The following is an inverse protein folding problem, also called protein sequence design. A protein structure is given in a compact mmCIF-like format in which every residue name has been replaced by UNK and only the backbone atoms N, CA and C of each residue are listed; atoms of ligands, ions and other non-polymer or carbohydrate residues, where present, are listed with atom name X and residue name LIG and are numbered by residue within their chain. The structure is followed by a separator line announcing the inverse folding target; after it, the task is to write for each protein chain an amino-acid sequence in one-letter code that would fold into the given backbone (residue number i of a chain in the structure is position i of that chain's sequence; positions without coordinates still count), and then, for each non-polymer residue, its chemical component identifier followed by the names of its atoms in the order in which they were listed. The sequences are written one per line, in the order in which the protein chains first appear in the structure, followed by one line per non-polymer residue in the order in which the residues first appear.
data_IF_348010017800
#
_entry.id   IF_348010017800
#
_cell.length_a   1.000
_cell.length_b   1.000
_cell.length_c   1.000
_cell.angle_alpha   90.00
_cell.angle_beta   90.00
_cell.angle_gamma   90.00
#
_symmetry.space_group_name_H-M   'P 1'
#
loop_
_entity.id
_entity.type
_entity.pdbx_description
1 polymer ?
#
# COMPACT_ATOMS: atom_id res chain seq x y z
N UNK A 1 -4.68 20.18 11.86
CA UNK A 1 -2.84 19.75 11.68
C UNK A 1 -2.88 18.86 10.92
N UNK A 2 -3.17 17.82 10.44
CA UNK A 2 -3.20 17.01 9.55
C UNK A 2 -3.36 17.20 8.43
N UNK A 3 -4.21 18.39 7.72
CA UNK A 3 -4.33 18.84 6.24
C UNK A 3 -2.97 19.66 5.56
N UNK A 4 -1.61 19.69 6.06
CA UNK A 4 -0.89 20.15 5.39
C UNK A 4 -0.21 19.21 4.74
N UNK A 5 -0.01 18.32 4.63
CA UNK A 5 0.44 17.08 3.64
C UNK A 5 -0.36 16.46 2.51
N UNK A 6 -0.05 17.05 1.19
CA UNK A 6 -0.16 16.61 0.21
C UNK A 6 -0.02 15.33 -0.51
N UNK A 7 -0.98 14.46 -0.50
CA UNK A 7 -0.62 12.94 -0.76
C UNK A 7 -1.05 13.07 -2.50
N UNK A 8 -1.73 12.95 -2.73
CA UNK A 8 -2.22 13.42 -4.25
C UNK A 8 -2.73 14.72 -4.60
N UNK A 9 -2.22 14.87 -5.84
CA UNK A 9 -2.94 15.89 -6.79
C UNK A 9 -3.71 15.41 -7.67
N UNK A 10 -4.92 16.14 -7.94
CA UNK A 10 -6.21 14.75 -8.91
C UNK A 10 -6.55 15.97 -9.61
N UNK A 11 -6.34 15.97 -10.99
CA UNK A 11 -7.01 16.21 -11.71
C UNK A 11 -8.69 16.22 -12.31
N UNK A 12 -9.78 16.95 -11.60
CA UNK A 12 -10.94 16.11 -12.26
C UNK A 12 -11.94 17.29 -13.19
N UNK A 13 -12.50 16.58 -13.53
CA UNK A 13 -13.48 17.36 -14.64
C UNK A 13 -14.93 16.20 -14.95
N UNK A 14 -16.07 17.42 -15.23
CA UNK A 14 -16.98 16.73 -15.85
C UNK A 14 -16.84 16.19 -17.08
N UNK A 15 -18.22 15.23 -17.75
CA UNK A 15 -18.27 14.31 -18.60
C UNK A 15 -18.46 14.65 -20.12
N UNK A 16 -18.67 15.94 -20.47
CA UNK A 16 -19.00 16.77 -21.21
C UNK A 16 -18.19 17.68 -22.23
N UNK A 17 -18.39 17.85 -23.49
CA UNK A 17 -17.89 18.00 -24.57
C UNK A 17 -17.01 19.41 -24.46
N UNK A 18 -17.03 19.84 -23.63
CA UNK A 18 -16.02 21.57 -22.94
C UNK A 18 -15.12 21.24 -21.71
N UNK A 19 -15.30 19.95 -21.07
CA UNK A 19 -14.64 19.17 -19.70
C UNK A 19 -13.10 20.14 -19.49
N UNK A 20 -12.43 20.23 -20.32
CA UNK A 20 -10.95 20.75 -20.28
C UNK A 20 -11.52 22.07 -19.61
N UNK A 21 -12.53 23.07 -19.99
CA UNK A 21 -13.14 24.44 -19.98
C UNK A 21 -12.77 24.65 -18.18
N UNK A 22 -13.19 23.57 -17.72
CA UNK A 22 -13.43 23.36 -15.92
C UNK A 22 -12.83 22.78 -15.55
N UNK A 23 -11.77 21.78 -16.08
CA UNK A 23 -11.04 20.78 -15.47
C UNK A 23 -10.38 21.55 -14.31
N UNK A 24 -10.22 20.54 -13.00
CA UNK A 24 -9.89 21.90 -11.74
C UNK A 24 -8.86 20.46 -11.22
N UNK A 25 -7.51 21.03 -10.76
CA UNK A 25 -6.78 20.57 -10.06
C UNK A 25 -7.23 20.35 -8.28
N UNK A 26 -7.34 19.23 -7.79
CA UNK A 26 -7.59 19.53 -6.17
C UNK A 26 -6.39 18.46 -5.52
N UNK A 27 -6.12 19.01 -4.65
CA UNK A 27 -5.15 18.53 -3.47
C UNK A 27 -5.93 17.35 -2.64
N UNK A 28 -5.05 16.16 -2.39
CA UNK A 28 -6.11 15.49 -1.19
C UNK A 28 -4.96 14.74 -0.22
N UNK A 29 -4.91 14.70 0.70
CA UNK A 29 -6.48 15.02 1.45
C UNK A 29 -7.00 16.35 1.84
N UNK A 30 -8.65 16.43 1.54
CA UNK A 30 -9.00 18.02 1.12
C UNK A 30 -10.26 18.15 2.24
N UNK A 31 -10.62 18.81 2.52
CA UNK A 31 -11.13 19.51 3.73
C UNK A 31 -12.94 19.21 2.54
N UNK A 32 -14.10 19.01 3.35
CA UNK A 32 -15.34 19.41 3.63
C UNK A 32 -15.22 20.91 2.04
N UNK A 33 -15.12 21.91 2.88
CA UNK A 33 -15.04 23.09 2.39
C UNK A 33 -14.32 22.77 0.41
N UNK A 34 -13.28 22.77 0.58
CA UNK A 34 -12.12 22.40 -0.93
C UNK A 34 -12.39 21.58 -1.80
N UNK A 35 -13.34 20.49 -1.30
CA UNK A 35 -14.13 19.31 -2.18
C UNK A 35 -15.14 20.00 -2.70
N UNK A 36 -15.74 20.43 -2.25
CA UNK A 36 -17.36 20.70 -2.51
C UNK A 36 -17.07 21.99 -3.29
N UNK A 37 -15.72 23.17 -3.47
CA UNK A 37 -15.29 24.25 -4.07
C UNK A 37 -15.24 23.34 -5.04
N UNK A 38 -13.80 22.67 -5.11
CA UNK A 38 -13.76 21.77 -6.31
C UNK A 38 -14.35 21.35 -6.99
N UNK A 39 -15.73 20.23 -6.52
CA UNK A 39 -16.60 19.63 -7.31
C UNK A 39 -17.34 20.96 -8.44
N UNK A 40 -17.64 22.23 -7.11
CA UNK A 40 -18.28 22.98 -7.91
C UNK A 40 -17.71 23.98 -9.05
N UNK A 41 -16.76 24.12 -9.39
CA UNK A 41 -15.62 24.74 -10.03
C UNK A 41 -15.50 23.86 -11.22
N UNK A 42 -15.73 22.50 -10.93
CA UNK A 42 -15.75 21.20 -12.11
C UNK A 42 -17.10 21.03 -12.90
N UNK A 43 -17.81 21.53 -11.96
CA UNK A 43 -19.20 21.72 -12.60
C UNK A 43 -19.15 20.19 -12.19
N UNK A 44 -19.21 19.51 -11.16
CA UNK A 44 -19.89 17.87 -11.15
C UNK A 44 -20.38 18.30 -10.06
N UNK A 45 -21.68 17.30 -10.08
CA UNK A 45 -22.62 16.97 -9.12
C UNK A 45 -22.49 16.17 -7.99
N UNK A 46 -22.07 15.15 -8.79
CA UNK A 46 -21.28 14.01 -7.35
C UNK A 46 -20.01 13.53 -8.03
N UNK A 47 -19.21 13.57 -6.76
CA UNK A 47 -17.66 12.85 -7.18
C UNK A 47 -17.46 11.58 -7.16
N UNK A 48 -18.92 10.49 -6.99
CA UNK A 48 -18.47 9.29 -7.19
C UNK A 48 -18.64 8.74 -8.57
N UNK A 49 -19.08 9.42 -9.64
CA UNK A 49 -18.88 9.22 -10.93
C UNK A 49 -18.39 10.34 -12.09
N UNK A 50 -16.97 10.98 -11.90
CA UNK A 50 -16.50 11.74 -12.51
C UNK A 50 -15.18 11.82 -13.15
N UNK A 51 -15.08 11.98 -13.95
CA UNK A 51 -13.63 12.21 -14.75
C UNK A 51 -12.28 12.71 -13.62
N UNK A 52 -11.39 11.57 -13.26
CA UNK A 52 -10.17 12.30 -12.83
C UNK A 52 -8.73 11.91 -13.11
N UNK A 53 -7.94 12.09 -12.79
CA UNK A 53 -6.80 11.91 -13.32
C UNK A 53 -5.80 11.88 -12.01
N UNK A 54 -5.49 11.42 -11.74
CA UNK A 54 -3.99 11.60 -10.90
C UNK A 54 -2.72 12.48 -11.09
N UNK A 55 -2.52 13.60 -11.11
CA UNK A 55 -1.45 14.00 -11.92
C UNK A 55 -0.14 14.11 -10.90
N UNK A 56 0.10 14.11 -9.89
CA UNK A 56 0.81 14.17 -8.57
C UNK A 56 0.65 12.63 -7.11
N UNK A 57 1.62 12.29 -7.37
CA UNK A 57 1.34 11.50 -5.66
C UNK A 57 2.30 11.65 -5.19
N UNK A 58 2.96 12.16 -4.19
CA UNK A 58 3.96 12.36 -3.40
C UNK A 58 3.43 11.33 -2.24
N UNK A 59 3.67 10.02 -2.36
CA UNK A 59 3.55 8.71 -1.51
C UNK A 59 4.39 7.47 -2.44
N UNK A 60 5.69 7.25 -1.65
CA UNK A 60 6.02 6.19 -2.05
C UNK A 60 6.15 5.11 -2.15
N UNK A 61 6.06 3.92 -3.28
CA UNK A 61 5.54 2.31 -3.62
C UNK A 61 4.03 3.29 -4.80
N UNK A 62 3.42 4.31 -4.47
CA UNK A 62 2.50 4.30 -5.64
C UNK A 62 2.66 4.55 -6.53
N UNK A 63 1.42 4.37 -7.18
CA UNK A 63 1.76 4.35 -9.01
C UNK A 63 0.21 4.59 -9.39
N UNK A 64 -0.39 5.09 -10.85
CA UNK A 64 -1.09 5.34 -11.38
C UNK A 64 -1.61 3.89 -11.36
N UNK A 65 -0.57 3.02 -11.86
CA UNK A 65 -1.14 1.86 -12.28
C UNK A 65 -2.00 0.62 -11.08
N UNK A 66 -1.46 0.93 -9.56
CA UNK A 66 -2.14 0.55 -8.51
C UNK A 66 -3.54 1.20 -8.24
N UNK A 67 -3.57 2.35 -8.54
CA UNK A 67 -5.38 3.58 -8.65
C UNK A 67 -6.29 3.01 -9.35
N UNK A 68 -5.53 2.48 -10.11
CA UNK A 68 -6.86 2.87 -11.62
C UNK A 68 -7.15 4.47 -11.77
N UNK A 69 -7.63 4.54 -13.34
CA UNK A 69 -8.49 5.63 -13.69
C UNK A 69 -9.93 6.11 -13.41
N UNK A 70 -10.32 6.77 -12.92
CA UNK A 70 -12.10 7.37 -12.75
C UNK A 70 -12.36 7.01 -11.16
N UNK A 71 -11.34 6.57 -10.13
CA UNK A 71 -11.48 6.27 -9.08
C UNK A 71 -12.41 7.20 -8.29
N UNK A 72 -13.74 6.61 -7.54
CA UNK A 72 -14.43 7.08 -6.68
C UNK A 72 -13.62 8.22 -5.86
N UNK A 73 -13.77 9.91 -6.04
CA UNK A 73 -13.37 11.09 -5.26
C UNK A 73 -13.42 10.82 -4.02
N UNK A 74 -14.47 10.38 -3.45
CA UNK A 74 -14.54 10.08 -1.97
C UNK A 74 -13.77 8.86 -0.81
N UNK A 75 -14.30 8.21 -1.72
CA UNK A 75 -12.88 6.86 -1.19
C UNK A 75 -11.47 7.23 -1.62
N UNK A 76 -10.92 8.06 -2.52
CA UNK A 76 -9.69 8.34 -3.19
C UNK A 76 -9.52 9.43 -2.22
N UNK A 77 -10.55 10.50 -1.30
CA UNK A 77 -9.74 11.32 -0.53
C UNK A 77 -10.12 10.20 1.23
N UNK A 78 -11.03 9.54 0.98
CA UNK A 78 -10.35 8.98 2.67
C UNK A 78 -9.01 8.44 2.33
N UNK A 79 -8.51 7.76 1.13
CA UNK A 79 -7.61 6.78 1.04
C UNK A 79 -5.82 7.79 1.57
N UNK A 80 -5.90 8.78 0.72
CA UNK A 80 -5.30 9.90 1.38
C UNK A 80 -5.24 10.82 2.87
N UNK A 81 -6.46 10.61 3.18
CA UNK A 81 -6.27 10.89 4.95
C UNK A 81 -5.89 9.91 5.75
N UNK A 82 -6.17 8.40 5.08
CA UNK A 82 -5.44 7.65 5.63
C UNK A 82 -4.05 7.46 5.76
N UNK A 83 -3.50 7.54 4.47
CA UNK A 83 -2.21 7.51 4.21
C UNK A 83 -1.37 8.83 5.01
N UNK A 84 -2.08 10.45 4.86
CA UNK A 84 -1.47 11.12 5.86
C UNK A 84 -1.32 10.94 6.94
N UNK A 85 -2.68 9.91 7.60
CA UNK A 85 -2.13 9.67 9.17
C UNK A 85 -1.42 8.73 9.79
N UNK A 86 -0.43 7.93 8.52
CA UNK A 86 0.10 7.00 8.96
C UNK A 86 1.65 7.46 9.66
N UNK A 87 1.89 6.42 10.86
CA UNK A 87 3.44 6.73 11.46
C UNK A 87 4.25 6.36 10.15
N UNK A 88 5.65 6.30 10.51
CA UNK A 88 6.90 6.30 9.53
C UNK A 88 6.45 4.66 9.72
N UNK A 89 6.80 4.17 11.16
CA UNK A 89 6.49 2.55 10.95
C UNK A 89 5.46 1.92 10.28
N UNK A 90 3.69 2.36 10.69
CA UNK A 90 3.31 2.05 9.64
C UNK A 90 3.53 2.23 7.67
N UNK A 91 4.21 3.31 7.53
CA UNK A 91 4.29 3.31 6.52
C UNK A 91 5.27 2.12 5.88
N UNK A 92 6.09 1.64 6.65
CA UNK A 92 6.92 0.62 6.11
C UNK A 92 5.85 -0.72 6.24
N UNK A 93 4.95 -0.76 7.05
CA UNK A 93 3.92 -1.42 6.81
C UNK A 93 3.14 -1.47 5.61
N UNK A 94 2.93 -0.76 5.04
CA UNK A 94 2.15 0.01 4.15
C UNK A 94 2.76 -0.11 2.50
N UNK A 95 4.19 0.07 2.39
CA UNK A 95 5.00 -0.28 1.10
C UNK A 95 5.32 -2.11 1.38
N UNK A 96 5.42 -2.97 2.32
CA UNK A 96 5.51 -4.03 2.08
C UNK A 96 4.07 -4.68 2.10
N UNK A 97 3.36 -4.31 2.07
CA UNK A 97 1.72 -4.52 1.89
C UNK A 97 1.39 -4.60 0.54
N UNK A 98 1.39 -3.20 -0.25
CA UNK A 98 1.81 -2.67 -1.52
C UNK A 98 2.15 -3.56 -2.64
N UNK A 99 3.62 -4.19 -1.83
CA UNK A 99 4.78 -5.11 -2.64
C UNK A 99 3.70 -6.57 -2.60
N UNK A 100 3.24 -7.01 -1.45
CA UNK A 100 2.87 -8.13 -1.23
C UNK A 100 2.05 -8.45 -2.54
N UNK A 101 0.87 -7.29 -2.42
CA UNK A 101 -0.61 -7.60 -3.16
C UNK A 101 0.34 -7.15 -4.61
N UNK A 102 0.93 -6.92 -5.32
CA UNK A 102 1.61 -6.55 -6.37
C UNK A 102 2.13 -8.14 -6.96
N UNK A 103 3.02 -8.66 -6.37
CA UNK A 103 3.81 -9.72 -6.42
C UNK A 103 3.27 -10.54 -7.47
N UNK A 104 2.10 -10.73 -7.39
CA UNK A 104 0.52 -11.65 -8.09
C UNK A 104 -0.49 -10.55 -8.50
N UNK A 105 -0.12 -9.55 -9.32
CA UNK A 105 -1.57 -9.23 -10.16
C UNK A 105 -0.94 -8.02 -10.89
N UNK A 106 -1.50 -7.90 -12.45
CA UNK A 106 -0.90 -7.41 -13.38
C UNK A 106 -1.82 -5.86 -13.64
N UNK A 107 -3.33 -5.76 -12.44
CA UNK A 107 -3.92 -5.17 -12.60
C UNK A 107 -4.29 -4.17 -11.23
N UNK A 108 -4.87 -2.79 -11.55
CA UNK A 108 -5.32 -1.91 -10.33
C UNK A 108 -5.48 -2.55 -9.26
N UNK A 109 -5.08 -2.35 -8.00
CA UNK A 109 -5.59 -2.98 -6.90
C UNK A 109 -6.84 -2.01 -6.50
N UNK A 110 -8.14 -2.52 -6.34
CA UNK A 110 -9.43 -1.99 -5.94
C UNK A 110 -8.94 -0.74 -4.65
N UNK A 111 -9.87 0.32 -4.90
CA UNK A 111 -9.44 1.70 -3.47
C UNK A 111 -9.73 1.46 -3.09
N UNK A 112 -11.10 0.05 -2.57
CA UNK A 112 -11.52 -0.20 -1.22
C UNK A 112 -10.27 -1.06 -0.40
N UNK A 113 -9.70 -1.95 -1.20
CA UNK A 113 -8.65 -2.75 -0.80
C UNK A 113 -7.92 -2.05 -0.39
N UNK A 114 -7.19 -0.79 -1.42
CA UNK A 114 -5.76 -0.24 -0.75
C UNK A 114 -6.14 0.66 0.62
N UNK A 115 -7.19 0.62 0.81
CA UNK A 115 -7.87 1.69 2.01
C UNK A 115 -7.76 0.72 3.19
N UNK A 116 -8.15 -0.47 3.38
CA UNK A 116 -8.30 -1.96 3.74
C UNK A 116 -6.77 -1.84 4.25
N UNK A 117 -5.54 -1.84 2.91
CA UNK A 117 -4.41 -2.32 3.63
C UNK A 117 -3.64 -1.18 4.71
N UNK A 118 -4.79 0.43 4.50
CA UNK A 118 -4.25 1.47 5.70
C UNK A 118 -4.75 1.06 7.13
N UNK A 119 -5.09 0.03 7.14
CA UNK A 119 -5.80 -0.41 8.50
C UNK A 119 -4.90 -1.69 8.67
N UNK A 120 -4.21 -2.58 8.07
CA UNK A 120 -3.74 -3.44 8.39
C UNK A 120 -1.71 -3.29 8.27
N UNK A 121 -1.75 -2.39 8.51
CA UNK A 121 -0.07 -2.08 8.62
C UNK A 121 0.80 -2.85 9.52
N UNK A 122 0.30 -3.11 10.34
CA UNK A 122 0.94 -3.78 11.76
C UNK A 122 0.87 -5.43 11.64
N UNK A 123 0.14 -5.72 10.86
CA UNK A 123 0.50 -6.96 10.29
C UNK A 123 1.67 -8.13 9.57
N UNK A 124 2.50 -6.56 8.97
CA UNK A 124 3.98 -7.56 8.29
C UNK A 124 4.39 -7.58 9.73
N UNK A 125 4.97 -8.62 9.70
CA UNK A 125 6.60 -9.15 10.37
C UNK A 125 7.51 -8.88 9.15
N UNK A 126 9.09 -8.04 9.60
CA UNK A 126 10.20 -8.05 9.40
C UNK A 126 11.53 -8.45 9.67
N UNK A 127 12.12 -8.61 8.85
CA UNK A 127 13.71 -9.07 9.11
C UNK A 127 14.29 -8.46 8.50
N UNK A 128 14.50 -7.33 9.40
CA UNK A 128 15.38 -5.51 9.30
C UNK A 128 16.82 -6.06 8.42
N UNK A 129 17.29 -5.21 7.78
CA UNK A 129 17.83 -5.30 6.61
C UNK A 129 18.73 -6.60 5.73
N UNK A 130 17.29 -7.14 5.82
CA UNK A 130 17.59 -8.49 4.86
C UNK A 130 16.94 -7.77 3.74
N UNK A 131 18.09 -8.09 2.66
CA UNK A 131 17.68 -7.49 1.11
C UNK A 131 17.84 -8.68 0.02
N UNK A 132 18.11 -9.74 0.56
CA UNK A 132 18.45 -11.12 -0.70
C UNK A 132 17.80 -12.53 -0.05
N UNK A 133 17.99 -13.87 -0.29
CA UNK A 133 17.91 -15.11 -0.10
C UNK A 133 18.60 -15.59 0.90
N UNK A 134 20.19 -14.76 0.51
CA UNK A 134 21.14 -15.36 1.39
C UNK A 134 21.10 -15.01 2.74
N UNK A 135 20.46 -13.55 2.70
CA UNK A 135 20.88 -13.00 4.13
C UNK A 135 19.77 -13.36 4.96
N UNK A 136 18.22 -14.06 4.04
CA UNK A 136 16.98 -14.46 4.53
C UNK A 136 17.40 -15.77 5.36
N UNK A 137 17.91 -16.84 4.30
CA UNK A 137 18.63 -17.78 4.88
C UNK A 137 19.33 -17.59 6.14
N UNK A 138 20.12 -16.65 5.79
CA UNK A 138 21.22 -16.81 7.76
C UNK A 138 20.29 -16.07 8.54
N UNK A 139 19.31 -15.27 8.41
CA UNK A 139 18.35 -14.57 8.88
C UNK A 139 17.61 -15.48 9.72
N UNK A 140 16.92 -16.75 9.27
CA UNK A 140 15.94 -17.97 9.79
C UNK A 140 16.94 -18.50 10.39
N UNK A 141 17.92 -18.97 9.84
CA UNK A 141 19.35 -19.78 10.85
C UNK A 141 19.15 -19.11 12.35
N UNK A 142 20.04 -18.18 12.29
CA UNK A 142 20.73 -17.32 13.11
C UNK A 142 19.12 -16.84 14.76
N UNK A 143 17.76 -17.58 14.03
CA UNK A 143 16.79 -17.35 14.80
C UNK A 143 15.90 -18.53 15.10
N UNK A 144 16.62 -19.73 14.46
CA UNK A 144 16.12 -20.98 14.66
C UNK A 144 14.84 -21.08 14.22
N UNK A 145 14.61 -20.41 13.23
CA UNK A 145 13.03 -20.89 12.35
C UNK A 145 13.59 -21.91 10.94
N UNK A 146 14.60 -22.14 10.63
CA UNK A 146 14.66 -23.54 10.25
C UNK A 146 14.40 -24.89 10.65
N UNK A 147 13.85 -25.65 9.42
CA UNK A 147 13.43 -27.11 10.14
C UNK A 147 14.57 -28.00 11.12
N UNK A 148 14.41 -29.03 11.92
CA UNK A 148 15.88 -29.51 12.13
C UNK A 148 16.55 -30.07 11.53
N UNK A 149 16.20 -30.70 10.26
CA UNK A 149 17.25 -30.76 8.97
C UNK A 149 17.71 -29.79 8.90
N UNK A 150 17.13 -29.26 8.17
CA UNK A 150 17.97 -27.56 8.12
C UNK A 150 19.26 -26.87 8.79
N UNK A 151 18.95 -27.26 9.97
CA UNK A 151 19.73 -26.49 11.23
C UNK A 151 20.72 -27.50 11.23
N UNK A 152 20.57 -28.48 11.74
CA UNK A 152 21.89 -29.76 11.22
C UNK A 152 22.57 -29.71 10.18
N UNK A 153 22.25 -29.71 9.15
CA UNK A 153 22.94 -29.99 8.13
C UNK A 153 23.67 -28.39 7.92
N UNK A 154 23.62 -27.26 8.29
CA UNK A 154 24.06 -26.12 8.68
C UNK A 154 25.12 -26.00 9.35
N UNK A 155 24.54 -26.74 10.65
CA UNK A 155 26.10 -26.81 12.10
C UNK A 155 27.11 -27.90 11.52
N UNK A 156 26.77 -28.73 10.58
CA UNK A 156 27.65 -29.44 10.06
C UNK A 156 28.66 -29.00 9.06
N UNK A 157 28.37 -27.90 8.58
CA UNK A 157 29.17 -27.19 7.38
C UNK A 157 29.75 -26.65 7.87
N UNK A 158 30.82 -26.09 7.27
CA UNK A 158 32.05 -25.38 7.27
C UNK A 158 31.53 -23.57 7.36
N UNK A 159 31.96 -22.77 8.00
CA UNK A 159 31.36 -21.40 7.97
C UNK A 159 31.85 -20.75 6.89
N UNK A 160 31.48 -19.58 6.31
CA UNK A 160 32.02 -19.08 4.92
C UNK A 160 31.99 -20.15 3.58
N UNK A 161 32.10 -20.86 3.84
CA UNK A 161 32.24 -21.89 2.58
C UNK A 161 31.22 -21.43 1.28
N UNK A 162 31.42 -21.98 0.49
CA UNK A 162 30.31 -21.40 -1.14
C UNK A 162 29.47 -22.41 -0.81
N UNK A 163 29.68 -23.46 0.00
CA UNK A 163 28.19 -24.72 -0.31
C UNK A 163 27.09 -24.44 0.80
N UNK A 164 27.83 -23.24 2.22
CA UNK A 164 27.14 -22.77 3.44
C UNK A 164 26.02 -21.74 2.65
N UNK A 165 26.96 -20.59 1.93
CA UNK A 165 26.12 -19.26 1.25
C UNK A 165 25.22 -19.95 0.11
N UNK A 166 25.25 -21.08 -0.81
CA UNK A 166 24.36 -21.63 -2.00
C UNK A 166 23.22 -22.22 -0.58
N UNK A 167 23.53 -22.63 0.47
CA UNK A 167 22.51 -23.94 1.01
C UNK A 167 21.50 -22.15 1.91
N UNK A 168 22.24 -21.64 2.34
CA UNK A 168 21.34 -19.98 3.24
C UNK A 168 20.66 -19.49 1.93
N UNK A 169 21.22 -19.49 0.67
CA UNK A 169 20.07 -18.84 -0.83
C UNK A 169 18.83 -19.64 -0.35
N UNK A 170 19.57 -21.13 -1.23
CA UNK A 170 18.13 -21.62 -1.43
C UNK A 170 17.23 -22.29 -0.15
N UNK A 171 17.31 -22.04 1.06
CA UNK A 171 16.55 -22.20 2.38
C UNK A 171 15.64 -20.73 2.61
N UNK A 172 16.32 -19.06 1.68
CA UNK A 172 15.80 -17.75 1.92
C UNK A 172 14.83 -18.16 0.46
N UNK A 173 15.38 -18.54 -0.46
CA UNK A 173 14.19 -18.61 -1.50
C UNK A 173 13.10 -19.04 -0.89
N UNK A 174 13.39 -20.43 -0.61
CA UNK A 174 12.44 -21.72 -0.32
C UNK A 174 11.02 -21.27 0.67
N UNK A 175 11.71 -20.30 1.59
CA UNK A 175 11.24 -19.44 2.66
C UNK A 175 10.26 -18.77 2.01
N UNK A 176 10.38 -17.84 1.13
CA UNK A 176 10.16 -16.51 0.35
C UNK A 176 9.03 -17.16 -0.34
N UNK A 177 9.15 -18.11 -1.38
CA UNK A 177 7.92 -18.77 -1.71
C UNK A 177 6.78 -19.54 -0.86
N UNK A 178 7.27 -20.04 0.51
CA UNK A 178 6.46 -20.92 0.68
C UNK A 178 5.47 -19.58 1.54
N UNK A 179 6.07 -18.57 2.00
CA UNK A 179 5.32 -17.40 2.55
C UNK A 179 4.80 -16.38 1.91
N UNK A 180 5.19 -16.09 0.70
CA UNK A 180 4.88 -14.96 -0.20
C UNK A 180 5.28 -13.59 0.59
N UNK A 181 6.45 -13.58 0.58
CA UNK A 181 6.84 -12.44 1.18
C UNK A 181 7.89 -11.66 0.63
N UNK A 182 8.34 -10.46 0.68
CA UNK A 182 9.08 -9.00 -0.50
C UNK A 182 10.12 -8.54 0.06
N UNK A 183 11.32 -8.58 -0.53
CA UNK A 183 12.15 -7.32 -0.10
C UNK A 183 11.77 -5.73 -0.11
N UNK A 184 11.86 -5.09 0.68
CA UNK A 184 11.69 -3.85 0.73
C UNK A 184 12.79 -3.08 1.15
N UNK A 185 13.00 -1.25 1.36
CA UNK A 185 14.05 -0.90 1.29
C UNK A 185 14.35 -1.34 2.97
N UNK A 186 13.70 -1.61 3.86
CA UNK A 186 13.48 -2.15 5.21
C UNK A 186 14.12 -3.02 5.69
N UNK A 187 14.13 -3.90 4.83
CA UNK A 187 14.20 -5.65 4.99
C UNK A 187 12.98 -6.33 4.39
N UNK A 188 13.72 -7.74 4.27
CA UNK A 188 12.24 -8.84 4.03
C UNK A 188 11.02 -8.61 4.75
N UNK A 189 9.88 -8.66 4.51
CA UNK A 189 8.88 -8.41 4.92
C UNK A 189 7.73 -9.67 4.11
N UNK A 190 7.07 -10.17 5.84
CA UNK A 190 5.68 -11.10 5.23
C UNK A 190 4.47 -10.99 6.10
N UNK A 191 3.32 -11.59 5.98
CA UNK A 191 1.99 -11.44 6.54
C UNK A 191 2.58 -12.26 7.86
N UNK A 192 2.10 -11.53 9.05
CA UNK A 192 2.25 -12.25 10.24
C UNK A 192 0.72 -13.09 10.88
N UNK A 193 -0.41 -12.29 9.38
CA UNK A 193 -1.32 -12.39 10.06
C UNK A 193 -2.69 -12.82 8.70
N UNK A 194 -3.72 -12.33 9.18
CA UNK A 194 -4.89 -12.43 7.81
C UNK A 194 -5.01 -10.79 7.80
N UNK A 195 -5.00 -10.11 5.99
CA UNK A 195 -5.87 -9.42 5.68
C UNK A 195 -7.16 -8.42 6.47
N UNK A 196 -7.85 -7.63 7.19
CA UNK A 196 -9.11 -7.70 7.65
C UNK A 196 -9.73 -6.74 6.50
N UNK A 197 -11.13 -7.17 6.41
CA UNK A 197 -11.75 -6.23 5.48
C UNK A 197 -12.48 -5.32 6.52
N UNK A 198 -11.92 -4.20 6.69
CA UNK A 198 -12.46 -3.01 7.59
C UNK A 198 -13.35 -1.87 6.73
N UNK A 199 -12.89 -1.72 5.87
CA UNK A 199 -13.75 -0.88 5.15
C UNK A 199 -14.46 -1.82 3.81
N UNK A 200 -16.04 -1.19 4.07
CA UNK A 200 -16.66 -1.74 3.12
C UNK A 200 -16.69 -0.92 2.30
N UNK A 201 -16.75 -0.36 0.80
CA UNK A 201 -17.30 0.30 -0.31
C UNK A 201 -18.68 -0.14 0.00
N UNK A 202 -19.56 1.70 0.72
CA UNK A 202 -21.00 1.73 0.15
C UNK A 202 -21.03 2.23 -1.15
N UNK A 203 -21.57 1.47 -1.83
CA UNK A 203 -21.81 1.33 -3.46
C UNK A 203 -23.40 2.15 -3.68
N UNK A 204 -23.34 3.27 -3.35
CA UNK A 204 -24.51 4.38 -3.39
C UNK A 204 -24.59 5.26 -1.82
N UNK A 205 -24.32 5.74 -1.89
CA UNK A 205 -25.02 7.25 -0.82
C UNK A 205 -24.24 7.77 0.02
N UNK A 206 -24.18 9.41 -0.05
CA UNK A 206 -23.81 10.53 0.31
C UNK A 206 -22.91 10.26 2.07
N UNK A 207 -22.53 8.98 2.28
CA UNK A 207 -22.17 8.69 3.35
C UNK A 207 -20.69 9.16 4.01
N UNK A 208 -19.63 9.44 3.20
CA UNK A 208 -18.18 9.26 3.64
C UNK A 208 -18.12 10.50 4.45
N UNK A 209 -18.64 11.53 4.70
CA UNK A 209 -18.62 12.52 5.28
C UNK A 209 -19.50 13.03 6.83
N UNK A 210 -20.14 12.16 7.03
CA UNK A 210 -20.49 11.81 8.17
C UNK A 210 -20.19 11.26 9.60
N UNK A 211 -19.16 10.13 8.84
CA UNK A 211 -18.25 9.37 9.46
C UNK A 211 -17.42 10.18 10.62
N UNK A 212 -16.55 10.76 10.40
CA UNK A 212 -14.93 11.30 11.08
C UNK A 212 -15.38 11.71 12.40
N UNK A 213 -16.61 12.00 12.36
CA UNK A 213 -17.10 13.29 13.83
C UNK A 213 -18.01 11.73 14.47
N UNK A 214 -17.26 11.08 16.05
CA UNK A 214 -17.87 10.19 16.72
C UNK A 214 -16.37 9.83 17.29
N UNK A 215 -17.13 10.35 18.73
CA UNK A 215 -15.87 10.54 19.54
C UNK A 215 -14.93 9.78 20.25
#
# INVERSE_FOLDING_TARGET
LLLDKTIFEVEISNSGPKSYETATVMKMPASFAEFSDALQKARIKDGSFCKNELTCIHYNGLTHAMIGWNANLYDLNLFAQRLASLTEEQKKGMDALLKIKQNHRVAPIPLNQLINLTYNTDICCFAPRVSNHEELGAFLYANEMLSNEAMALLDTTEEGSGFQERLLELLGEQHQEDHGGVFTDFGYAELGGEIKDIYVCQSNETACFHRSHAP
#
